data_IF_038757057372
#
_entry.id   IF_038757057372
#
_cell.length_a   1.000
_cell.length_b   1.000
_cell.length_c   1.000
_cell.angle_alpha   90.00
_cell.angle_beta   90.00
_cell.angle_gamma   90.00
#
_symmetry.space_group_name_H-M   'P 1'
#
loop_
_entity.id
_entity.type
_entity.pdbx_description
1 polymer ?
#
# COMPACT_ATOMS: atom_id res chain seq x y z
N UNK A 1 15.51 -0.70 -9.17
CA UNK A 1 16.40 -0.86 -8.02
C UNK A 1 17.93 0.23 -8.83
N UNK A 2 18.65 -0.18 -8.78
CA UNK A 2 19.35 0.57 -9.59
C UNK A 2 19.46 2.14 -10.31
N UNK A 3 18.39 1.82 -11.15
CA UNK A 3 18.03 3.17 -11.78
C UNK A 3 16.94 4.08 -10.41
N UNK A 4 16.18 3.66 -10.14
CA UNK A 4 15.74 4.88 -8.90
C UNK A 4 16.73 5.38 -7.88
N UNK A 5 17.77 4.55 -7.37
CA UNK A 5 18.70 5.13 -6.99
C UNK A 5 19.48 6.17 -7.47
N UNK A 6 19.64 5.97 -8.19
CA UNK A 6 20.75 7.34 -9.08
C UNK A 6 19.82 8.53 -8.97
N UNK A 7 18.70 8.66 -9.16
CA UNK A 7 17.53 9.52 -8.76
C UNK A 7 17.31 9.84 -7.55
N UNK A 8 17.64 9.20 -6.60
CA UNK A 8 17.21 9.15 -5.02
C UNK A 8 16.11 9.00 -5.13
N UNK A 9 15.04 8.57 -5.42
CA UNK A 9 13.80 7.45 -5.69
C UNK A 9 13.72 6.68 -4.84
N UNK A 10 13.04 6.70 -3.59
CA UNK A 10 12.83 5.48 -2.70
C UNK A 10 12.72 6.29 -1.35
N UNK A 11 12.56 4.80 -0.42
CA UNK A 11 12.72 3.64 -0.52
C UNK A 11 11.00 2.80 -1.09
N UNK A 12 11.91 2.44 -2.19
CA UNK A 12 10.49 1.25 -2.79
C UNK A 12 10.38 -0.10 -2.15
N UNK A 13 9.15 -0.11 -2.22
CA UNK A 13 8.78 -1.20 -1.62
C UNK A 13 8.57 -2.55 -3.03
N UNK A 14 8.73 -3.92 -2.77
CA UNK A 14 8.86 -4.55 -4.03
C UNK A 14 8.59 -6.27 -3.07
N UNK A 15 6.85 -6.16 -3.58
CA UNK A 15 6.42 -7.81 -3.30
C UNK A 15 5.90 -8.07 -4.03
N UNK A 16 5.69 -9.32 -3.65
CA UNK A 16 4.97 -10.85 -4.01
C UNK A 16 3.45 -11.02 -3.39
N UNK A 17 2.49 -11.69 -4.03
CA UNK A 17 1.33 -12.04 -3.56
C UNK A 17 1.82 -13.36 -2.72
N UNK A 18 1.34 -13.64 -1.27
CA UNK A 18 2.35 -14.03 -0.37
C UNK A 18 0.85 -15.58 -0.78
N UNK A 19 1.03 -17.00 -1.03
CA UNK A 19 0.66 -17.97 -0.63
C UNK A 19 -0.55 -18.22 0.44
N UNK A 20 -1.51 -17.24 0.47
CA UNK A 20 -2.25 -16.89 1.38
C UNK A 20 -3.73 -17.53 1.25
N UNK A 21 -4.72 -17.93 2.19
CA UNK A 21 -6.56 -18.64 1.75
C UNK A 21 -7.04 -17.25 1.20
N UNK A 22 -6.70 -15.97 1.81
CA UNK A 22 -7.78 -14.24 1.28
C UNK A 22 -6.86 -14.44 0.17
N UNK A 23 -5.95 -14.14 -0.75
CA UNK A 23 -5.33 -13.88 -1.78
C UNK A 23 -6.28 -14.28 -2.57
N UNK A 24 -6.45 -13.45 -3.69
CA UNK A 24 -7.21 -13.70 -5.15
C UNK A 24 -6.41 -14.85 -6.15
N UNK A 25 -6.67 -15.40 -6.27
CA UNK A 25 -6.02 -16.51 -7.34
C UNK A 25 -5.35 -16.06 -8.53
N UNK A 26 -6.31 -15.11 -8.91
CA UNK A 26 -6.07 -14.50 -10.16
C UNK A 26 -4.59 -14.18 -10.48
N UNK A 27 -4.43 -13.18 -8.70
CA UNK A 27 -3.37 -12.11 -8.40
C UNK A 27 -1.83 -12.76 -7.85
N UNK A 28 -1.75 -14.65 -7.82
CA UNK A 28 -1.11 -15.17 -7.57
C UNK A 28 0.35 -14.69 -8.22
N UNK A 29 0.78 -14.43 -8.96
CA UNK A 29 1.98 -14.21 -9.76
C UNK A 29 1.75 -12.60 -10.28
N UNK A 30 1.25 -11.34 -9.09
CA UNK A 30 1.31 -9.93 -9.05
C UNK A 30 2.62 -9.95 -8.40
N UNK A 31 3.32 -8.53 -8.62
CA UNK A 31 4.15 -7.82 -8.05
C UNK A 31 3.78 -6.86 -8.16
N UNK A 32 3.89 -6.49 -6.89
CA UNK A 32 3.55 -5.25 -6.15
C UNK A 32 4.51 -4.14 -6.00
N UNK A 33 3.86 -3.16 -6.66
CA UNK A 33 5.62 -2.22 -6.25
C UNK A 33 4.86 -0.38 -5.18
N UNK A 34 5.93 -0.31 -4.10
CA UNK A 34 5.49 0.83 -3.80
C UNK A 34 6.38 1.80 -3.37
N UNK A 35 6.01 2.78 -4.36
CA UNK A 35 7.14 4.01 -4.67
C UNK A 35 6.54 5.32 -4.02
N UNK A 36 7.37 5.95 -2.90
CA UNK A 36 7.25 7.04 -2.52
C UNK A 36 7.47 8.26 -3.13
N UNK A 37 6.92 9.07 -3.44
CA UNK A 37 7.20 10.59 -3.90
C UNK A 37 6.74 11.70 -2.92
N UNK A 38 7.78 12.70 -2.79
CA UNK A 38 8.15 13.99 -1.95
C UNK A 38 6.94 15.13 -2.28
N UNK A 39 6.39 14.81 -3.85
CA UNK A 39 5.58 15.38 -4.29
C UNK A 39 5.09 14.85 -5.55
N UNK A 40 3.32 15.64 -6.50
CA UNK A 40 3.22 15.25 -7.70
C UNK A 40 4.20 15.88 -8.57
N UNK A 41 4.86 16.42 -8.45
CA UNK A 41 5.75 16.86 -9.61
C UNK A 41 6.94 15.75 -9.88
N UNK A 42 7.65 15.75 -8.46
CA UNK A 42 8.50 14.12 -8.48
C UNK A 42 7.95 12.96 -9.30
N UNK A 43 7.01 12.97 -9.19
CA UNK A 43 6.07 11.35 -9.90
C UNK A 43 6.08 11.57 -11.31
N UNK A 44 5.48 12.95 -11.66
CA UNK A 44 5.58 13.35 -13.20
C UNK A 44 6.99 13.64 -13.87
N UNK A 45 7.77 13.38 -13.56
CA UNK A 45 9.42 14.23 -13.64
C UNK A 45 9.84 12.53 -14.04
N UNK A 46 9.44 11.29 -13.14
CA UNK A 46 10.15 10.30 -12.73
C UNK A 46 10.61 9.52 -13.76
N UNK A 47 10.12 9.48 -15.23
CA UNK A 47 10.49 8.35 -16.49
C UNK A 47 11.36 9.73 -16.96
N UNK A 48 11.24 10.35 -17.24
CA UNK A 48 12.75 11.45 -18.18
C UNK A 48 13.78 11.53 -16.63
N UNK A 49 13.97 10.90 -15.81
CA UNK A 49 14.92 11.10 -15.02
C UNK A 49 15.39 9.34 -14.54
N UNK A 50 14.95 8.24 -14.77
CA UNK A 50 14.99 7.44 -14.42
C UNK A 50 15.62 6.65 -16.04
N UNK A 51 15.26 7.08 -17.23
CA UNK A 51 15.38 6.68 -18.40
C UNK A 51 16.67 7.35 -19.13
N UNK A 52 17.87 6.75 -18.61
CA UNK A 52 19.44 6.95 -18.96
C UNK A 52 20.09 5.85 -19.82
N UNK A 53 21.17 6.10 -20.36
CA UNK A 53 21.82 5.55 -21.40
C UNK A 53 21.72 4.09 -20.26
N UNK A 54 22.41 4.31 -19.08
CA UNK A 54 23.08 2.50 -18.19
C UNK A 54 21.59 2.41 -17.74
N UNK A 55 20.12 3.09 -17.57
CA UNK A 55 18.85 2.49 -17.73
C UNK A 55 19.04 1.40 -18.99
N UNK A 56 18.69 2.30 -20.07
CA UNK A 56 18.97 1.54 -21.56
C UNK A 56 19.45 -0.01 -21.81
N UNK A 57 20.85 0.31 -21.01
CA UNK A 57 21.83 -0.61 -21.53
C UNK A 57 22.03 -2.02 -20.32
N UNK A 58 21.78 -1.88 -19.51
CA UNK A 58 20.88 -2.63 -17.93
C UNK A 58 19.43 -3.18 -18.07
N UNK A 59 18.85 -2.98 -18.65
CA UNK A 59 17.14 -3.08 -18.98
C UNK A 59 16.88 -3.37 -20.66
N UNK A 60 18.24 -3.94 -21.72
CA UNK A 60 18.02 -4.01 -22.96
C UNK A 60 17.41 -5.17 -23.14
N UNK A 61 17.47 -6.35 -22.20
CA UNK A 61 16.92 -7.40 -22.10
C UNK A 61 15.06 -7.43 -22.17
N UNK A 62 14.81 -6.77 -21.10
CA UNK A 62 13.27 -6.30 -21.03
C UNK A 62 12.87 -5.32 -21.78
N UNK A 63 13.56 -4.43 -22.23
CA UNK A 63 12.72 -3.65 -23.15
C UNK A 63 13.35 -3.84 -24.88
N UNK A 64 13.39 -4.93 -24.80
CA UNK A 64 13.18 -5.60 -26.42
C UNK A 64 12.95 -7.00 -26.42
N UNK A 65 12.27 -7.29 -25.04
CA UNK A 65 11.36 -8.17 -25.15
C UNK A 65 10.23 -8.90 -26.09
N UNK A 66 10.25 -9.37 -27.02
CA UNK A 66 9.19 -9.61 -28.10
C UNK A 66 7.39 -9.50 -27.20
N UNK A 67 6.45 -9.71 -27.61
CA UNK A 67 5.25 -9.49 -27.63
C UNK A 67 4.97 -10.72 -26.74
N UNK A 68 5.51 -11.92 -27.45
CA UNK A 68 5.36 -13.21 -27.16
C UNK A 68 5.89 -13.95 -26.36
N UNK A 69 6.89 -13.28 -25.74
CA UNK A 69 7.49 -13.72 -24.43
C UNK A 69 7.74 -11.90 -23.51
N UNK A 70 6.74 -11.22 -23.43
CA UNK A 70 6.62 -10.24 -22.26
C UNK A 70 6.81 -10.08 -20.98
N UNK A 71 7.56 -9.65 -20.54
CA UNK A 71 7.96 -9.23 -19.21
C UNK A 71 6.95 -9.31 -18.10
N UNK A 72 5.65 -8.18 -18.25
CA UNK A 72 4.62 -8.44 -17.95
C UNK A 72 3.21 -8.74 -18.86
N UNK A 73 1.82 -9.07 -18.36
CA UNK A 73 1.03 -8.95 -18.72
C UNK A 73 0.38 -7.27 -19.17
N UNK A 74 0.05 -6.86 -17.44
CA UNK A 74 -0.59 -5.36 -17.72
C UNK A 74 0.05 -5.14 -16.27
N UNK A 75 0.29 -3.42 -16.73
CA UNK A 75 0.47 -2.52 -14.83
C UNK A 75 -0.98 -2.07 -15.27
N UNK A 76 -0.91 -1.91 -13.22
CA UNK A 76 -2.13 -1.34 -12.81
C UNK A 76 -1.53 -0.38 -11.78
N UNK A 77 -1.83 0.96 -11.94
CA UNK A 77 -1.39 1.65 -11.21
C UNK A 77 -2.06 2.64 -10.36
N UNK A 78 -2.24 3.31 -8.90
CA UNK A 78 -2.92 3.85 -8.07
C UNK A 78 -2.00 5.06 -7.98
N UNK A 79 -2.36 6.37 -7.88
CA UNK A 79 -1.48 7.41 -7.25
C UNK A 79 -2.46 7.92 -6.01
N UNK A 80 -1.87 7.92 -5.10
CA UNK A 80 -2.35 8.05 -3.57
C UNK A 80 -2.09 9.42 -3.20
N UNK A 81 -2.55 9.99 -2.32
CA UNK A 81 -2.12 10.84 -1.46
C UNK A 81 -2.29 10.53 0.11
N UNK A 82 -0.80 10.41 0.71
CA UNK A 82 -0.99 10.25 1.97
C UNK A 82 -1.38 10.93 2.80
N UNK A 83 -2.42 10.18 4.07
CA UNK A 83 -3.06 10.60 4.98
C UNK A 83 -2.00 11.78 6.25
N UNK A 84 -2.78 12.69 6.44
CA UNK A 84 -2.04 13.87 7.19
C UNK A 84 -1.44 13.60 8.38
N UNK A 85 -2.34 12.20 9.21
CA UNK A 85 -1.89 11.77 10.02
C UNK A 85 -0.68 10.97 10.50
N UNK A 86 -0.16 10.43 8.91
CA UNK A 86 0.95 9.69 8.69
C UNK A 86 1.54 9.69 6.90
N UNK A 87 2.08 10.91 7.19
CA UNK A 87 2.37 11.86 5.70
C UNK A 87 3.56 11.19 5.22
N UNK A 88 4.49 10.14 5.52
CA UNK A 88 5.78 9.47 5.62
C UNK A 88 5.94 8.12 5.59
N UNK A 89 5.86 7.32 4.35
CA UNK A 89 6.34 6.09 4.63
C UNK A 89 7.25 5.84 5.72
N UNK A 90 6.97 4.52 6.68
CA UNK A 90 7.39 4.15 7.58
C UNK A 90 7.89 2.88 7.35
N UNK A 91 9.66 2.90 7.07
CA UNK A 91 9.92 1.34 7.06
C UNK A 91 10.16 0.37 8.18
N UNK A 92 8.95 -0.72 8.14
CA UNK A 92 9.45 -1.78 9.45
C UNK A 92 10.85 -2.23 9.66
N UNK A 93 11.38 -3.14 10.63
CA UNK A 93 12.32 -3.46 10.91
C UNK A 93 13.01 -4.67 9.68
N UNK A 94 13.77 -5.29 9.49
CA UNK A 94 14.10 -6.34 8.79
C UNK A 94 14.38 -7.37 9.60
N UNK A 95 13.70 -8.62 9.02
CA UNK A 95 13.52 -9.77 9.61
C UNK A 95 12.31 -10.48 9.06
N UNK A 96 11.72 -11.95 9.52
CA UNK A 96 10.69 -12.46 9.50
C UNK A 96 9.39 -11.78 9.47
N UNK A 97 8.46 -11.07 8.42
CA UNK A 97 7.24 -10.64 8.03
C UNK A 97 6.74 -10.58 6.86
N UNK A 98 5.43 -10.58 7.24
CA UNK A 98 4.26 -10.55 6.53
C UNK A 98 3.59 -9.24 6.78
N UNK A 99 3.34 -8.85 4.96
CA UNK A 99 2.29 -7.47 4.73
C UNK A 99 0.91 -7.67 4.37
N UNK A 100 0.24 -6.87 4.84
CA UNK A 100 -1.19 -7.09 4.53
C UNK A 100 -1.45 -5.43 3.96
N UNK A 101 -1.96 -5.66 2.58
CA UNK A 101 -2.07 -4.50 2.24
C UNK A 101 -3.95 -4.68 2.02
N UNK A 102 -4.42 -3.62 2.33
CA UNK A 102 -5.62 -3.34 2.29
C UNK A 102 -6.51 -1.82 1.47
N UNK A 103 -7.24 -2.33 1.17
CA UNK A 103 -8.35 -1.52 0.21
C UNK A 103 -9.50 -1.17 0.59
N UNK A 104 -10.07 0.11 1.04
CA UNK A 104 -11.74 -0.28 1.21
C UNK A 104 -12.01 0.76 0.85
N UNK A 105 -13.26 0.25 0.03
CA UNK A 105 -13.97 1.46 -0.98
C UNK A 105 -14.39 1.93 -0.49
N UNK A 106 -15.44 3.13 -0.67
CA UNK A 106 -16.59 3.33 -0.29
C UNK A 106 -17.67 4.01 -1.85
N UNK A 107 -19.00 3.96 -1.62
CA UNK A 107 -19.72 3.73 -1.99
C UNK A 107 -20.35 5.56 -3.10
N UNK A 108 -19.76 6.72 -2.43
CA UNK A 108 -19.38 7.88 -2.95
C UNK A 108 -18.23 8.42 -2.00
N UNK A 109 -18.16 10.03 -2.89
CA UNK A 109 -16.52 10.37 -2.78
C UNK A 109 -17.31 11.11 -0.77
N UNK A 110 -18.22 11.84 -0.30
CA UNK A 110 -18.31 12.18 1.03
C UNK A 110 -17.92 11.03 1.97
N UNK A 111 -18.25 9.68 1.24
CA UNK A 111 -18.09 8.76 2.41
C UNK A 111 -16.86 7.86 2.30
N UNK A 112 -15.52 8.22 1.55
CA UNK A 112 -14.29 8.28 1.05
C UNK A 112 -13.92 9.64 2.08
N UNK A 113 -13.90 10.45 1.80
CA UNK A 113 -13.55 11.72 3.01
C UNK A 113 -13.68 11.56 4.43
N UNK A 114 -14.65 10.88 4.87
CA UNK A 114 -15.38 10.21 6.06
C UNK A 114 -14.64 9.41 6.83
N UNK A 115 -13.90 8.64 5.61
CA UNK A 115 -13.55 7.49 6.40
C UNK A 115 -12.17 7.79 6.57
N UNK A 116 -11.59 8.49 5.55
CA UNK A 116 -9.78 9.28 5.66
C UNK A 116 -9.88 10.13 6.88
N UNK A 117 -10.74 10.94 7.58
CA UNK A 117 -11.08 11.72 8.73
C UNK A 117 -11.14 10.72 9.98
N UNK A 118 -11.95 9.73 9.66
CA UNK A 118 -12.09 8.70 11.06
C UNK A 118 -10.77 8.27 11.55
N UNK A 119 -9.91 8.21 9.74
CA UNK A 119 -8.36 7.70 10.41
C UNK A 119 -7.43 8.72 11.01
N UNK A 120 -7.59 9.58 10.41
CA UNK A 120 -6.99 10.92 10.86
C UNK A 120 -7.25 11.43 12.02
N UNK A 121 -8.41 11.61 13.05
CA UNK A 121 -8.74 11.68 14.05
C UNK A 121 -8.60 10.74 14.87
N UNK A 122 -8.45 9.50 14.79
CA UNK A 122 -8.07 8.72 15.47
C UNK A 122 -8.03 7.02 15.57
N UNK A 123 -8.43 6.85 14.40
CA UNK A 123 -7.92 5.21 14.53
C UNK A 123 -6.63 5.00 14.04
N UNK A 124 -5.49 5.51 13.38
CA UNK A 124 -4.32 5.60 13.35
C UNK A 124 -4.00 5.61 14.78
N UNK A 125 -4.11 6.90 15.47
CA UNK A 125 -3.87 6.60 17.10
C UNK A 125 -4.34 5.18 17.54
N UNK A 126 -5.15 4.92 17.16
CA UNK A 126 -5.56 3.19 18.05
C UNK A 126 -5.08 2.13 17.11
N UNK A 127 -4.92 2.12 16.02
CA UNK A 127 -3.59 1.25 15.09
C UNK A 127 -2.43 0.95 15.90
N UNK A 128 -2.16 2.22 16.62
CA UNK A 128 -0.67 2.70 17.34
C UNK A 128 -0.40 1.79 18.49
N UNK A 129 -1.76 2.01 19.24
CA UNK A 129 -1.97 1.59 21.07
C UNK A 129 -1.96 0.06 20.76
N UNK A 130 -2.63 -0.54 19.98
CA UNK A 130 -2.83 -1.74 19.82
C UNK A 130 -1.69 -2.84 19.07
N UNK A 131 -1.01 -2.31 18.57
CA UNK A 131 0.56 -2.91 17.73
C UNK A 131 0.32 -3.18 16.35
N UNK A 132 -0.50 -2.46 15.58
CA UNK A 132 -1.29 -2.76 14.65
C UNK A 132 -0.12 -1.57 13.64
N UNK A 133 0.98 -2.14 13.55
CA UNK A 133 2.16 -1.15 13.02
C UNK A 133 1.96 -0.70 10.94
N UNK A 134 1.37 0.04 10.70
CA UNK A 134 1.50 0.92 9.51
C UNK A 134 2.37 1.12 8.96
N UNK A 135 2.78 0.91 7.50
CA UNK A 135 3.65 1.11 6.13
C UNK A 135 3.18 2.61 6.07
N UNK A 136 2.23 2.17 5.52
CA UNK A 136 1.72 4.08 4.74
C UNK A 136 -0.22 3.69 4.58
N UNK A 137 -0.93 4.90 4.68
CA UNK A 137 -1.99 5.11 4.55
C UNK A 137 -2.40 6.12 3.34
N UNK A 138 -2.96 5.79 2.11
CA UNK A 138 -3.13 6.48 1.31
C UNK A 138 -4.73 6.85 0.69
N UNK A 139 -5.05 7.90 0.69
CA UNK A 139 -6.27 8.07 -0.35
C UNK A 139 -5.90 8.05 -1.63
N UNK A 140 -6.50 7.16 -2.71
CA UNK A 140 -6.75 6.85 -3.97
C UNK A 140 -7.07 8.30 -4.75
N UNK A 141 -6.44 8.98 -5.55
CA UNK A 141 -7.16 9.89 -6.51
C UNK A 141 -6.93 9.53 -7.83
N UNK A 142 -6.19 8.78 -8.23
CA UNK A 142 -6.23 8.11 -9.48
C UNK A 142 -5.84 6.85 -9.64
N UNK A 143 -6.66 6.18 -9.88
CA UNK A 143 -6.74 4.24 -10.08
C UNK A 143 -8.08 3.50 -10.14
N UNK A 144 -7.87 2.34 -10.06
CA UNK A 144 -9.03 1.47 -9.84
C UNK A 144 -10.20 1.50 -9.03
N UNK A 145 -11.03 1.45 -9.03
CA UNK A 145 -12.50 0.48 -7.73
C UNK A 145 -12.28 2.21 -6.87
N UNK A 146 -12.29 2.88 -7.57
CA UNK A 146 -12.40 4.59 -6.66
C UNK A 146 -14.09 4.90 -6.46
N UNK A 147 -14.34 5.63 -5.21
CA UNK A 147 -13.64 5.98 -4.62
C UNK A 147 -12.98 5.41 -3.36
N UNK A 148 -11.90 5.31 -2.84
CA UNK A 148 -11.16 4.05 -2.03
C UNK A 148 -9.40 4.84 -1.30
N UNK A 149 -9.17 4.61 -0.09
CA UNK A 149 -8.31 4.50 0.46
C UNK A 149 -7.57 3.08 0.70
N UNK A 150 -6.13 3.39 0.34
CA UNK A 150 -5.37 1.87 0.75
C UNK A 150 -4.48 2.54 1.90
N UNK A 151 -3.98 1.41 2.48
CA UNK A 151 -3.10 0.91 3.30
C UNK A 151 -2.33 -0.12 3.74
N UNK A 152 -1.25 -0.35 4.35
CA UNK A 152 -0.36 -1.41 4.34
C UNK A 152 0.11 -1.50 6.35
N UNK A 153 0.04 -3.05 6.74
CA UNK A 153 0.39 -3.17 7.70
C UNK A 153 1.24 -4.20 7.30
N UNK A 154 2.16 -4.01 8.95
CA UNK A 154 3.42 -5.40 8.90
C UNK A 154 3.12 -6.26 10.21
N UNK A 155 3.69 -7.41 10.26
CA UNK A 155 3.47 -7.90 11.16
C UNK A 155 4.54 -9.22 11.12
N UNK A 156 5.20 -9.64 12.24
CA UNK A 156 5.90 -10.64 12.40
C UNK A 156 5.27 -12.16 12.08
N UNK A 157 4.39 -12.01 12.44
CA UNK A 157 3.33 -13.47 12.06
C UNK A 157 1.84 -13.78 12.13
N UNK A 158 1.33 -14.44 11.73
CA UNK A 158 -0.53 -14.50 11.35
C UNK A 158 -1.04 -14.36 12.98
N UNK A 159 -0.05 -15.21 14.10
CA UNK A 159 -0.58 -15.37 15.36
C UNK A 159 -0.67 -13.69 15.75
N UNK A 160 0.57 -12.89 15.72
CA UNK A 160 0.82 -11.44 16.47
C UNK A 160 -0.31 -10.55 15.30
N UNK A 161 -0.04 -11.15 14.43
CA UNK A 161 -1.54 -10.29 13.19
C UNK A 161 -3.04 -10.48 14.12
N UNK A 162 -3.21 -11.70 14.23
CA UNK A 162 -4.44 -11.96 15.23
C UNK A 162 -4.92 -11.54 16.48
N UNK A 163 -3.90 -11.22 17.06
CA UNK A 163 -3.70 -10.88 18.74
C UNK A 163 -4.05 -9.38 18.53
N UNK A 164 -3.30 -8.50 17.20
CA UNK A 164 -3.82 -7.03 17.14
C UNK A 164 -4.72 -6.23 17.44
N UNK A 165 -5.41 -7.31 15.49
CA UNK A 165 -7.03 -6.98 15.44
C UNK A 165 -7.81 -7.21 16.19
N UNK A 166 -7.62 -8.47 17.38
CA UNK A 166 -8.43 -8.00 18.58
C UNK A 166 -8.27 -7.40 19.44
N UNK A 167 -7.08 -6.78 19.83
CA UNK A 167 -7.13 -5.66 20.73
C UNK A 167 -7.75 -4.52 20.16
N UNK A 168 -7.09 -4.01 18.45
CA UNK A 168 -8.20 -3.29 18.24
C UNK A 168 -9.65 -3.16 17.96
N UNK A 169 -10.28 -4.28 17.52
CA UNK A 169 -11.55 -4.87 17.72
C UNK A 169 -12.70 -4.19 19.37
N UNK A 170 -11.27 -4.37 20.58
CA UNK A 170 -12.14 -4.43 21.92
C UNK A 170 -11.61 -3.38 22.44
N UNK A 171 -10.79 -2.15 21.63
CA UNK A 171 -10.23 -1.02 21.98
C UNK A 171 -11.67 0.24 22.16
N UNK A 172 -11.45 0.90 23.51
CA UNK A 172 -13.05 1.87 23.75
C UNK A 172 -13.02 2.70 22.96
N UNK A 173 -11.59 3.71 22.28
CA UNK A 173 -12.11 4.41 21.53
C UNK A 173 -12.83 3.65 20.08
N UNK A 174 -12.24 2.81 19.77
CA UNK A 174 -12.81 2.09 18.50
C UNK A 174 -14.10 1.98 18.36
N UNK A 175 -14.51 1.34 19.94
CA UNK A 175 -16.03 1.36 19.66
C UNK A 175 -16.85 2.47 19.87
N UNK A 176 -16.52 3.48 20.67
CA UNK A 176 -16.76 4.72 20.30
C UNK A 176 -16.70 5.02 19.05
N UNK A 177 -15.85 5.17 18.11
CA UNK A 177 -15.87 5.74 16.73
C UNK A 177 -16.41 5.27 16.02
N UNK A 178 -16.86 3.81 15.88
CA UNK A 178 -17.08 3.15 14.63
C UNK A 178 -18.90 3.30 15.30
N UNK A 179 -19.31 3.76 16.22
CA UNK A 179 -20.72 3.92 16.44
C UNK A 179 -21.07 5.81 16.03
N UNK A 180 -20.10 6.58 16.08
CA UNK A 180 -20.67 7.91 15.61
C UNK A 180 -21.16 7.69 14.03
N UNK A 181 -22.36 8.60 14.16
CA UNK A 181 -22.95 8.42 13.09
C UNK A 181 -22.52 9.30 11.67
N UNK A 182 -22.06 10.25 12.19
CA UNK A 182 -21.11 10.85 10.84
C UNK A 182 -20.37 9.84 10.31
N UNK A 183 -19.68 8.48 10.51
CA UNK A 183 -18.55 7.57 10.25
C UNK A 183 -19.32 6.22 9.72
N UNK A 184 -20.86 6.19 9.84
CA UNK A 184 -21.95 5.10 9.44
C UNK A 184 -21.70 5.05 7.76
N UNK A 185 -21.69 4.02 7.89
CA UNK A 185 -21.20 3.40 6.18
C UNK A 185 -20.09 3.91 5.22
N UNK A 186 -19.12 4.55 5.98
CA UNK A 186 -17.72 4.78 5.12
C UNK A 186 -17.24 3.93 4.87
N UNK A 187 -17.65 2.65 4.19
CA UNK A 187 -16.87 1.38 3.88
C UNK A 187 -18.05 0.76 3.33
N UNK A 188 -18.46 0.23 1.82
CA UNK A 188 -18.76 -0.16 1.11
C UNK A 188 -18.23 -1.84 0.98
N UNK A 189 -16.62 -2.04 1.05
CA UNK A 189 -15.96 -3.24 0.51
C UNK A 189 -14.81 -2.86 0.85
N UNK A 190 -14.06 -4.62 1.70
CA UNK A 190 -12.51 -4.18 2.17
C UNK A 190 -12.07 -5.76 1.20
N UNK A 191 -10.87 -5.25 0.79
CA UNK A 191 -10.42 -6.16 0.13
C UNK A 191 -8.66 -6.04 0.94
N UNK A 192 -8.40 -7.64 0.80
CA UNK A 192 -7.41 -7.27 2.11
C UNK A 192 -6.57 -8.36 1.10
N UNK A 193 -5.12 -8.17 0.87
CA UNK A 193 -4.18 -9.01 0.23
C UNK A 193 -3.10 -9.37 0.85
N UNK A 194 -2.32 -10.72 1.01
CA UNK A 194 -1.33 -10.90 1.36
C UNK A 194 0.12 -10.96 1.10
N UNK A 195 0.96 -10.26 1.77
CA UNK A 195 2.46 -9.62 0.38
C UNK A 195 3.34 -10.13 1.45
N UNK A 196 4.47 -11.17 0.35
CA UNK A 196 6.00 -11.12 1.34
C UNK A 196 6.95 -10.51 0.66
N UNK A 197 7.77 -9.36 1.24
CA UNK A 197 8.41 -8.91 0.09
C UNK A 197 9.89 -9.72 -0.10
N UNK A 198 9.95 -8.85 -1.49
CA UNK A 198 11.37 -9.45 -2.12
C UNK A 198 12.50 -9.22 -1.83
N UNK A 199 13.90 -9.99 -1.61
CA UNK A 199 15.02 -9.85 -1.02
C UNK A 199 15.60 -8.29 -1.49
N UNK A 200 15.40 -8.25 -2.79
CA UNK A 200 15.63 -6.81 -2.80
C UNK A 200 14.78 -5.45 -2.48
N UNK A 201 13.73 -5.99 -1.57
CA UNK A 201 12.96 -4.94 -1.23
C UNK A 201 13.10 -3.79 -0.12
N UNK A 202 13.26 -2.67 -0.17
CA UNK A 202 13.22 -1.77 0.49
C UNK A 202 12.53 -1.11 1.39
N UNK A 203 11.18 -2.18 1.41
CA UNK A 203 10.46 -1.77 2.76
C UNK A 203 9.99 -2.77 3.21
#
# INVERSE_FOLDING_TARGET
>A
MPAAKRINLGPIGVFHSANHPKNNKAEQHDIWTLTPFKNAQEFFSRDERIVDDAFIQNANEYLNSQKTDAAYTRITSSFMRAFDGKPKLEIPRKGKRIFELREYQSHNELKALLKVQMFNEGEIAIFNATGLKSVFFGQTLIGPDIPNLTYMLVYENQEIRGKNWQAFLKHPNWDRMKNMEIYKDTVSKIVARFLDPAPYSQV
#
